data_IF_848251312770
#
_entry.id   IF_848251312770
#
_cell.length_a   1.000
_cell.length_b   1.000
_cell.length_c   1.000
_cell.angle_alpha   90.00
_cell.angle_beta   90.00
_cell.angle_gamma   90.00
#
_symmetry.space_group_name_H-M   'P 1'
#
loop_
_entity.id
_entity.type
_entity.pdbx_description
1 polymer ?
#
# COMPACT_ATOMS: atom_id res chain seq x y z
N UNK A 1 -22.20 10.24 21.76
CA UNK A 1 -21.48 8.76 20.86
C UNK A 1 -19.99 9.22 21.38
N UNK A 2 -19.64 8.22 22.57
CA UNK A 2 -18.03 8.50 22.73
C UNK A 2 -17.21 7.78 21.50
N UNK A 3 -16.39 8.73 20.94
CA UNK A 3 -15.71 8.58 19.60
C UNK A 3 -14.22 7.87 20.22
N UNK A 4 -14.06 7.66 20.81
CA UNK A 4 -13.04 6.86 21.27
C UNK A 4 -12.48 5.95 20.16
N UNK A 5 -11.10 6.43 19.21
CA UNK A 5 -10.41 5.62 18.65
C UNK A 5 -10.18 4.58 19.89
N UNK A 6 -10.37 3.22 19.10
CA UNK A 6 -10.34 1.79 19.89
C UNK A 6 -8.97 1.05 19.06
N UNK A 7 -8.02 0.90 19.12
CA UNK A 7 -7.07 -0.17 19.07
C UNK A 7 -7.26 -1.43 19.20
N UNK A 8 -7.55 -2.01 18.13
CA UNK A 8 -8.29 -3.64 18.14
C UNK A 8 -7.01 -4.50 18.17
N UNK A 9 -6.51 -5.21 18.97
CA UNK A 9 -5.28 -5.84 18.65
C UNK A 9 -5.80 -7.35 17.71
N UNK A 10 -6.88 -7.50 17.31
CA UNK A 10 -7.22 -8.63 16.59
C UNK A 10 -7.37 -8.21 14.99
N UNK A 11 -7.45 -7.10 15.03
CA UNK A 11 -6.78 -6.24 13.49
C UNK A 11 -5.61 -5.63 13.54
N UNK A 12 -4.71 -6.46 13.82
CA UNK A 12 -3.07 -5.88 14.03
C UNK A 12 -2.32 -5.65 12.41
N UNK A 13 -3.17 -6.92 11.87
CA UNK A 13 -2.43 -7.08 10.38
C UNK A 13 -2.73 -6.32 8.88
N UNK A 14 -4.47 -5.43 9.24
CA UNK A 14 -5.03 -5.25 8.59
C UNK A 14 -4.61 -3.44 9.08
N UNK A 15 -3.92 -3.14 10.39
CA UNK A 15 -3.50 -2.02 10.57
C UNK A 15 -1.71 -1.98 9.88
N UNK A 16 -1.30 -2.74 10.24
CA UNK A 16 0.39 -3.41 9.87
C UNK A 16 0.21 -2.93 8.13
N UNK A 17 -0.97 -3.58 7.25
CA UNK A 17 -0.78 -3.30 5.87
C UNK A 17 -1.61 -1.77 5.74
N UNK A 18 -2.01 -1.28 6.58
CA UNK A 18 -2.23 -0.13 5.95
C UNK A 18 -0.88 0.95 6.33
N UNK A 19 -0.26 0.71 6.81
CA UNK A 19 0.49 1.32 7.58
C UNK A 19 1.50 1.20 6.40
N UNK A 20 2.25 0.36 5.97
CA UNK A 20 3.15 0.01 4.83
C UNK A 20 2.57 -0.05 3.89
N UNK A 21 1.20 0.18 3.58
CA UNK A 21 1.00 0.82 2.31
C UNK A 21 0.71 2.60 1.88
N UNK A 22 0.58 2.77 3.05
CA UNK A 22 0.91 4.16 3.31
C UNK A 22 2.71 5.00 3.06
N UNK A 23 3.07 4.23 3.55
CA UNK A 23 4.62 4.42 3.67
C UNK A 23 4.91 4.07 2.16
N UNK A 24 4.78 3.11 0.98
CA UNK A 24 5.31 3.50 0.09
C UNK A 24 4.72 3.95 -0.89
N UNK A 25 2.92 4.48 -0.43
CA UNK A 25 2.24 5.48 -1.51
C UNK A 25 3.66 6.42 -1.14
N UNK A 26 3.62 7.52 0.42
CA UNK A 26 4.31 8.23 0.33
C UNK A 26 5.68 8.56 -0.54
N UNK A 27 6.48 7.33 -0.41
CA UNK A 27 7.82 7.05 -0.99
C UNK A 27 7.62 7.39 -2.31
N UNK A 28 6.83 6.86 -3.32
CA UNK A 28 6.49 6.74 -4.53
C UNK A 28 5.95 8.35 -4.96
N UNK A 29 5.05 9.07 -4.38
CA UNK A 29 4.42 10.33 -4.54
C UNK A 29 5.23 11.33 -4.12
N UNK A 30 6.25 11.51 -3.16
CA UNK A 30 7.03 12.00 -3.61
C UNK A 30 8.56 11.87 -3.72
N UNK A 31 8.92 11.12 -3.91
CA UNK A 31 10.28 10.79 -4.26
C UNK A 31 10.56 10.43 -5.62
N UNK A 32 9.22 9.49 -6.38
CA UNK A 32 9.12 9.36 -7.92
C UNK A 32 8.84 10.31 -8.69
N UNK A 33 8.08 11.51 -7.89
CA UNK A 33 8.21 12.81 -8.76
C UNK A 33 8.90 13.97 -8.68
N UNK A 34 9.56 13.39 -7.38
CA UNK A 34 11.00 14.49 -6.78
C UNK A 34 12.22 14.05 -8.05
N UNK A 35 12.42 12.63 -8.34
CA UNK A 35 13.24 12.51 -9.40
C UNK A 35 13.05 12.60 -11.04
N UNK A 36 12.04 12.79 -11.08
CA UNK A 36 11.12 13.41 -12.36
C UNK A 36 11.74 14.61 -12.88
N UNK A 37 11.22 15.19 -11.87
CA UNK A 37 11.79 17.00 -11.96
C UNK A 37 13.56 16.64 -11.85
N UNK A 38 13.91 16.01 -10.81
CA UNK A 38 16.02 16.52 -10.35
C UNK A 38 16.34 16.06 -11.36
N UNK A 39 16.47 14.60 -12.07
CA UNK A 39 17.05 13.82 -12.60
C UNK A 39 16.97 13.97 -13.90
N UNK A 40 15.55 13.83 -14.32
CA UNK A 40 14.72 13.52 -15.69
C UNK A 40 14.69 15.07 -16.46
N UNK A 41 14.57 16.42 -15.92
CA UNK A 41 14.44 17.59 -16.22
C UNK A 41 12.92 17.59 -16.59
N UNK A 42 11.84 16.97 -16.28
CA UNK A 42 10.36 16.77 -16.33
C UNK A 42 9.94 18.55 -15.88
N UNK A 43 9.13 18.87 -16.10
CA UNK A 43 8.14 20.02 -15.60
C UNK A 43 7.28 19.80 -14.98
N UNK A 44 6.65 20.51 -13.90
CA UNK A 44 5.44 20.48 -13.26
C UNK A 44 4.55 19.85 -14.20
N UNK A 45 3.88 20.77 -15.75
CA UNK A 45 3.43 20.11 -15.98
C UNK A 45 2.81 18.81 -16.57
N UNK A 46 4.90 18.59 -16.93
CA UNK A 46 4.55 16.75 -17.23
C UNK A 46 4.10 16.18 -16.07
N UNK A 47 4.86 16.26 -14.81
CA UNK A 47 4.57 15.64 -13.77
C UNK A 47 2.98 15.63 -13.23
N UNK A 48 2.56 16.48 -13.41
CA UNK A 48 0.98 16.69 -13.46
C UNK A 48 -0.08 15.97 -14.57
N UNK A 49 0.71 15.95 -15.81
CA UNK A 49 -0.10 15.08 -16.83
C UNK A 49 -0.23 13.88 -16.03
N UNK A 50 1.45 13.12 -15.85
CA UNK A 50 1.18 11.98 -15.26
C UNK A 50 0.51 11.54 -13.82
N UNK A 51 0.18 12.17 -13.43
CA UNK A 51 -1.02 12.56 -12.18
C UNK A 51 -2.31 12.03 -12.69
N UNK A 52 -2.47 13.32 -14.03
CA UNK A 52 -4.21 12.96 -14.56
C UNK A 52 -3.84 11.07 -15.21
N UNK A 53 -3.28 11.06 -16.03
CA UNK A 53 -3.19 9.77 -16.40
C UNK A 53 -3.38 8.86 -15.79
N UNK A 54 -3.06 8.56 -14.44
CA UNK A 54 -3.25 7.80 -13.77
C UNK A 54 -4.38 8.01 -12.48
N UNK A 55 -4.84 9.16 -12.42
CA UNK A 55 -6.47 9.31 -12.04
C UNK A 55 -7.17 8.88 -13.31
N UNK A 56 -7.44 8.90 -14.18
CA UNK A 56 -7.97 8.58 -15.55
C UNK A 56 -7.80 6.95 -15.36
N UNK A 57 -7.03 6.56 -15.50
CA UNK A 57 -6.64 5.30 -15.20
C UNK A 57 -7.73 4.41 -14.11
N UNK A 58 -7.59 4.68 -12.73
CA UNK A 58 -8.25 4.37 -11.58
C UNK A 58 -9.50 4.64 -11.65
N UNK A 59 -9.97 5.86 -12.41
CA UNK A 59 -11.40 6.02 -13.04
C UNK A 59 -12.37 4.92 -13.94
N UNK A 60 -10.99 4.66 -15.05
CA UNK A 60 -12.07 3.62 -15.44
C UNK A 60 -11.53 2.12 -14.93
N UNK A 61 -10.90 1.74 -14.34
CA UNK A 61 -10.60 0.11 -14.32
C UNK A 61 -11.12 0.01 -12.66
N UNK A 62 -11.24 1.29 -11.56
CA UNK A 62 -11.48 0.51 -10.54
C UNK A 62 -12.48 -0.67 -10.20
N UNK A 63 -13.43 -0.25 -11.14
CA UNK A 63 -14.65 -1.31 -11.01
C UNK A 63 -13.90 -2.53 -11.80
N UNK A 64 -13.38 -2.32 -11.98
CA UNK A 64 -12.72 -4.29 -13.08
C UNK A 64 -11.81 -4.59 -12.41
N UNK A 65 -11.00 -3.83 -11.27
CA UNK A 65 -9.45 -4.06 -10.11
C UNK A 65 -10.68 -4.55 -8.81
N UNK A 66 -11.62 -4.20 -8.48
CA UNK A 66 -12.83 -4.53 -7.44
C UNK A 66 -13.12 -5.90 -7.93
N UNK A 67 -13.36 -6.03 -9.12
CA UNK A 67 -13.55 -7.52 -9.39
C UNK A 67 -13.46 -8.49 -9.55
N UNK A 68 -12.31 -8.05 -9.78
CA UNK A 68 -11.01 -9.23 -9.96
C UNK A 68 -10.51 -9.21 -8.31
N UNK A 69 -10.39 -8.25 -7.82
CA UNK A 69 -10.31 -9.07 -6.26
C UNK A 69 -10.89 -9.65 -5.27
N UNK A 70 -12.36 -9.63 -6.25
CA UNK A 70 -13.40 -10.56 -5.64
C UNK A 70 -13.35 -11.91 -6.29
N UNK A 71 -12.73 -11.96 -7.42
CA UNK A 71 -12.81 -13.42 -7.99
C UNK A 71 -11.33 -14.06 -7.38
N UNK A 72 -10.31 -13.60 -6.78
CA UNK A 72 -9.04 -14.18 -6.82
C UNK A 72 -9.15 -14.06 -5.14
N UNK A 73 -9.73 -13.19 -4.65
CA UNK A 73 -9.29 -12.96 -3.08
C UNK A 73 -8.16 -12.04 -2.62
N UNK A 74 -8.41 -11.44 -1.58
CA UNK A 74 -7.62 -10.28 -1.22
C UNK A 74 -5.90 -10.72 -1.44
N UNK A 75 -5.82 -11.60 -0.45
CA UNK A 75 -4.51 -11.91 -0.45
C UNK A 75 -3.92 -12.58 -1.19
N UNK A 76 -3.99 -13.27 -2.49
CA UNK A 76 -4.01 -12.90 -4.08
C UNK A 76 -3.39 -11.85 -5.03
N UNK A 77 -4.19 -10.80 -4.56
CA UNK A 77 -4.31 -9.54 -5.07
C UNK A 77 -3.51 -8.99 -4.58
N UNK A 78 -3.48 -8.79 -3.01
CA UNK A 78 -2.35 -8.13 -2.71
C UNK A 78 -0.69 -8.54 -3.08
N UNK A 79 -0.89 -10.05 -2.98
CA UNK A 79 0.41 -10.50 -3.37
C UNK A 79 0.44 -10.34 -4.94
N UNK A 80 0.22 -10.03 -5.89
CA UNK A 80 0.30 -9.37 -7.29
C UNK A 80 0.73 -7.82 -6.88
N UNK A 81 0.07 -7.11 -6.52
CA UNK A 81 0.64 -5.62 -5.79
C UNK A 81 2.22 -6.12 -5.44
N UNK A 82 2.47 -6.44 -4.33
CA UNK A 82 3.61 -6.27 -3.98
C UNK A 82 4.76 -6.84 -4.63
N UNK A 83 4.58 -7.89 -5.72
CA UNK A 83 5.60 -8.25 -6.34
C UNK A 83 5.95 -7.49 -7.50
N UNK A 84 5.08 -6.80 -7.79
CA UNK A 84 4.93 -5.88 -9.06
C UNK A 84 5.23 -4.50 -8.25
N UNK A 85 5.33 -4.09 -7.09
CA UNK A 85 5.65 -3.01 -6.51
C UNK A 85 7.62 -3.29 -6.39
N UNK A 86 7.33 -4.62 -5.81
CA UNK A 86 9.03 -4.94 -5.71
C UNK A 86 9.71 -3.93 -7.05
N UNK A 87 9.25 -4.91 -7.84
CA UNK A 87 9.91 -4.70 -9.44
C UNK A 87 10.20 -2.79 -9.75
N UNK A 88 8.71 -2.66 -9.21
CA UNK A 88 9.03 -1.11 -9.94
C UNK A 88 9.45 -0.31 -8.90
N UNK A 89 9.53 -0.42 -7.56
CA UNK A 89 11.00 0.00 -7.05
C UNK A 89 12.26 -0.61 -6.96
N UNK A 90 12.47 -1.26 -7.21
CA UNK A 90 13.86 -1.09 -7.52
C UNK A 90 14.35 -0.61 -8.90
N UNK A 91 13.76 -1.15 -10.01
CA UNK A 91 13.90 -0.13 -11.09
C UNK A 91 14.03 0.90 -10.82
N UNK A 92 13.07 1.60 -10.23
CA UNK A 92 13.51 3.22 -10.08
C UNK A 92 15.10 3.40 -9.07
N UNK A 93 15.24 2.31 -8.85
CA UNK A 93 16.07 2.39 -7.88
C UNK A 93 17.80 2.79 -9.31
N UNK A 94 17.59 2.14 -9.68
CA UNK A 94 18.59 1.94 -11.24
C UNK A 94 18.14 2.73 -12.43
N UNK A 95 17.14 3.18 -12.62
CA UNK A 95 16.69 4.16 -14.13
C UNK A 95 17.62 5.30 -14.58
N UNK A 96 17.70 5.43 -15.82
CA UNK A 96 18.78 6.81 -16.21
C UNK A 96 18.05 7.01 -17.07
N UNK A 97 16.70 6.66 -17.58
CA UNK A 97 16.21 6.78 -18.77
C UNK A 97 14.47 7.73 -18.63
N UNK A 98 14.36 8.60 -19.27
CA UNK A 98 13.33 9.68 -18.34
C UNK A 98 11.92 9.09 -18.71
N UNK A 99 11.93 8.13 -19.85
CA UNK A 99 10.74 7.60 -20.06
C UNK A 99 9.98 6.86 -20.02
N UNK A 100 11.38 5.43 -19.54
CA UNK A 100 11.49 4.47 -18.64
C UNK A 100 10.65 5.03 -17.28
N UNK A 101 11.07 5.81 -16.46
CA UNK A 101 11.16 6.62 -15.36
C UNK A 101 9.46 7.47 -15.30
N UNK A 102 8.60 7.68 -16.55
CA UNK A 102 7.40 7.94 -16.65
C UNK A 102 6.83 6.53 -16.74
N UNK A 103 7.09 5.19 -17.56
CA UNK A 103 6.43 4.60 -17.24
C UNK A 103 6.67 3.43 -16.46
N UNK A 104 7.36 3.52 -15.53
CA UNK A 104 7.40 3.14 -13.87
C UNK A 104 6.36 3.73 -13.29
N UNK A 105 6.69 5.31 -13.53
CA UNK A 105 5.30 5.86 -12.80
C UNK A 105 3.79 5.89 -12.97
N UNK A 106 3.94 4.66 -14.42
CA UNK A 106 2.42 4.46 -14.51
C UNK A 106 2.24 3.33 -13.95
N UNK A 107 3.05 2.44 -14.32
CA UNK A 107 2.78 0.70 -13.66
C UNK A 107 3.07 0.66 -12.15
N UNK A 108 3.60 1.50 -11.60
CA UNK A 108 3.20 1.63 -9.66
C UNK A 108 1.81 1.90 -9.59
N UNK A 109 1.14 3.18 -10.49
CA UNK A 109 -0.08 3.34 -9.96
C UNK A 109 -1.43 2.27 -10.58
N UNK A 110 -1.12 1.32 -11.13
CA UNK A 110 -1.71 0.17 -11.90
C UNK A 110 -1.60 -1.06 -10.71
N UNK A 111 -0.75 -0.99 -10.09
CA UNK A 111 -0.56 -2.25 -9.02
C UNK A 111 -0.76 -1.75 -7.75
N UNK A 112 -0.46 -0.59 -7.18
CA UNK A 112 -0.85 0.44 -6.37
C UNK A 112 -2.75 0.54 -6.14
N UNK A 113 -3.54 0.17 -7.33
CA UNK A 113 -4.83 0.33 -7.48
C UNK A 113 -5.22 -1.03 -6.72
N UNK A 114 -4.65 -1.73 -6.63
CA UNK A 114 -5.24 -3.11 -6.15
C UNK A 114 -4.92 -3.08 -4.36
N UNK A 115 -4.08 -2.14 -3.77
CA UNK A 115 -4.59 -1.75 -2.14
C UNK A 115 -6.10 -1.47 -1.76
N UNK A 116 -6.88 -1.61 -2.84
CA UNK A 116 -8.45 -1.73 -2.59
C UNK A 116 -9.15 -3.00 -2.13
N UNK A 117 -7.77 -4.06 -1.72
CA UNK A 117 -8.16 -5.13 -1.04
C UNK A 117 -7.68 -5.31 0.29
N UNK A 118 -6.97 -4.25 0.88
CA UNK A 118 -7.11 -3.90 2.17
C UNK A 118 -8.08 -3.67 2.76
N UNK A 119 -8.90 -2.70 2.37
CA UNK A 119 -10.12 -2.00 2.44
C UNK A 119 -11.53 -2.74 2.52
N UNK A 120 -11.22 -4.21 1.50
CA UNK A 120 -12.12 -5.26 1.28
C UNK A 120 -12.01 -6.25 2.53
N UNK A 121 -10.94 -6.53 2.50
CA UNK A 121 -9.79 -7.09 3.43
C UNK A 121 -10.42 -7.54 5.12
N UNK A 122 -11.16 -5.51 5.42
CA UNK A 122 -10.72 -5.30 6.82
C UNK A 122 -12.35 -4.86 6.99
N UNK A 123 -13.46 -4.89 5.62
CA UNK A 123 -14.64 -4.72 5.59
C UNK A 123 -15.48 -6.58 6.18
N UNK A 124 -14.69 -7.57 5.54
CA UNK A 124 -14.65 -9.10 5.70
C UNK A 124 -14.61 -9.25 6.80
N UNK A 125 -13.66 -9.12 8.32
CA UNK A 125 -13.30 -9.63 8.91
C UNK A 125 -14.16 -8.36 10.28
N UNK A 126 -14.41 -6.90 10.30
CA UNK A 126 -14.25 -6.28 10.92
C UNK A 126 -16.10 -6.34 11.53
N UNK A 127 -16.32 -6.17 13.07
CA UNK A 127 -17.70 -6.37 13.35
C UNK A 127 -17.98 -4.63 12.92
N UNK A 128 -18.97 -4.72 12.78
CA UNK A 128 -20.12 -3.52 12.03
C UNK A 128 -19.92 -2.51 12.78
N UNK A 129 -19.77 -2.76 14.74
CA UNK A 129 -19.67 -1.51 15.97
C UNK A 129 -18.26 -1.27 15.65
N UNK A 130 -16.84 -1.64 15.13
CA UNK A 130 -15.59 -1.13 15.24
C UNK A 130 -15.28 -0.76 13.80
N UNK A 131 -16.22 -0.74 12.92
CA UNK A 131 -15.95 -0.37 11.44
C UNK A 131 -15.29 1.11 11.49
N UNK A 132 -16.36 2.44 11.94
CA UNK A 132 -15.76 3.53 12.28
C UNK A 132 -14.91 4.09 12.76
N UNK A 133 -14.54 3.27 14.17
CA UNK A 133 -13.37 3.38 15.08
C UNK A 133 -12.13 3.26 14.39
N UNK A 134 -12.39 1.97 13.67
CA UNK A 134 -11.12 1.50 12.72
C UNK A 134 -11.04 2.27 11.68
N UNK A 135 -11.61 2.98 11.10
CA UNK A 135 -11.66 3.79 9.83
C UNK A 135 -10.65 4.80 10.51
N UNK A 136 -11.25 5.40 11.81
CA UNK A 136 -10.19 6.89 12.23
C UNK A 136 -9.04 6.35 12.64
N UNK A 137 -8.98 4.79 12.53
CA UNK A 137 -7.22 4.47 13.69
C UNK A 137 -6.66 4.59 11.75
N UNK A 138 -6.96 3.92 10.98
CA UNK A 138 -6.42 3.69 9.77
C UNK A 138 -6.17 5.28 9.22
N UNK A 139 -6.83 6.02 9.30
CA UNK A 139 -6.73 7.51 9.05
C UNK A 139 -5.21 8.39 9.60
N UNK A 140 -5.24 8.17 11.18
CA UNK A 140 -4.56 8.01 11.73
C UNK A 140 -2.77 7.89 11.32
N UNK A 141 -3.09 6.83 10.70
CA UNK A 141 -1.72 5.76 10.44
C UNK A 141 -1.56 6.07 9.00
N UNK A 142 -2.37 6.74 8.65
CA UNK A 142 -2.05 6.99 7.22
C UNK A 142 -0.88 8.67 7.22
N UNK A 143 -1.99 9.19 7.86
CA UNK A 143 -0.98 10.73 8.11
C UNK A 143 0.11 10.71 9.04
N UNK A 144 0.06 10.02 9.98
CA UNK A 144 1.43 9.58 10.60
C UNK A 144 2.63 9.06 9.54
N UNK A 145 2.12 7.86 8.81
CA UNK A 145 3.28 7.70 7.42
C UNK A 145 3.38 9.05 6.91
N UNK A 146 2.66 9.61 6.48
CA UNK A 146 2.63 10.90 5.25
C UNK A 146 3.16 11.85 5.87
N UNK A 147 3.68 11.97 6.86
CA UNK A 147 4.74 12.75 8.19
C UNK A 147 6.07 12.68 8.00
N UNK A 148 5.86 11.04 9.08
CA UNK A 148 7.32 10.69 9.04
C UNK A 148 8.18 10.28 7.96
N UNK A 149 7.87 9.45 6.97
CA UNK A 149 7.96 8.73 5.72
C UNK A 149 9.12 9.50 4.76
N UNK A 150 8.32 10.86 4.23
CA UNK A 150 9.29 11.87 3.79
C UNK A 150 10.33 12.68 4.47
N UNK A 151 9.88 13.08 5.67
CA UNK A 151 10.80 13.69 6.75
C UNK A 151 12.40 12.85 6.81
N UNK A 152 12.10 11.09 7.24
CA UNK A 152 13.02 10.52 7.37
C UNK A 152 13.71 10.38 5.95
N UNK A 153 13.11 10.08 4.46
CA UNK A 153 13.83 9.54 3.49
C UNK A 153 13.70 10.87 2.89
N UNK A 154 13.51 11.57 3.12
CA UNK A 154 14.50 13.22 2.66
C UNK A 154 15.63 13.27 3.01
N UNK A 155 16.34 12.80 4.42
CA UNK A 155 17.67 12.94 4.57
C UNK A 155 18.55 11.94 3.92
N UNK A 156 18.05 11.04 3.34
CA UNK A 156 18.31 9.34 2.98
C UNK A 156 18.57 9.92 2.15
N UNK A 157 17.77 10.83 0.87
CA UNK A 157 18.00 11.15 -0.63
C UNK A 157 18.67 12.40 -0.66
N UNK A 158 19.09 12.93 -0.15
CA UNK A 158 20.59 13.53 0.18
C UNK A 158 22.19 12.81 0.08
N UNK A 159 22.02 11.63 0.15
CA UNK A 159 22.62 10.67 0.03
C UNK A 159 22.89 10.06 -1.21
N UNK A 160 21.49 9.33 -1.45
CA UNK A 160 21.40 9.01 -2.51
C UNK A 160 19.89 8.57 -2.76
N UNK A 161 19.57 8.80 -4.29
CA UNK A 161 18.02 8.67 -4.50
C UNK A 161 17.61 7.12 -4.74
N UNK A 162 18.19 6.67 -4.86
CA UNK A 162 18.32 5.16 -5.27
C UNK A 162 17.77 4.24 -4.18
N UNK A 163 18.75 4.62 -2.75
CA UNK A 163 18.57 4.21 -1.40
C UNK A 163 16.92 4.48 -1.21
N UNK A 164 16.52 5.47 -1.19
CA UNK A 164 15.17 5.74 -1.14
C UNK A 164 14.38 4.56 -1.97
N UNK A 165 14.18 4.26 -2.79
CA UNK A 165 13.37 3.77 -3.57
C UNK A 165 14.13 1.67 -3.13
N UNK A 166 15.21 1.65 -2.75
CA UNK A 166 15.64 0.31 -2.12
C UNK A 166 15.35 0.19 -0.85
N UNK A 167 15.06 1.18 -0.28
CA UNK A 167 14.02 0.96 0.86
C UNK A 167 12.12 1.00 0.84
N UNK A 168 11.67 1.83 -0.18
CA UNK A 168 10.56 1.39 -0.80
C UNK A 168 10.21 -0.36 -1.26
N UNK A 169 11.51 -0.34 -1.76
CA UNK A 169 11.32 -2.39 -1.89
C UNK A 169 11.12 -3.20 -0.67
N UNK A 170 11.85 -2.75 0.58
CA UNK A 170 12.26 -3.39 1.54
C UNK A 170 10.34 -3.08 2.42
N UNK A 171 10.10 -2.13 2.15
CA UNK A 171 8.45 -2.00 2.48
C UNK A 171 7.69 -2.85 1.69
N UNK A 172 8.03 -3.21 0.31
CA UNK A 172 6.47 -3.95 -0.66
C UNK A 172 6.92 -5.13 -0.31
N UNK A 173 8.71 -5.64 0.28
CA UNK A 173 8.77 -7.42 0.78
C UNK A 173 8.01 -7.39 1.78
N UNK A 174 8.25 -6.44 2.94
CA UNK A 174 7.17 -6.50 4.29
C UNK A 174 5.74 -6.88 4.01
N UNK A 175 5.48 -5.96 2.97
CA UNK A 175 4.26 -6.11 2.76
C UNK A 175 4.03 -7.45 2.07
N UNK A 176 5.04 -7.90 1.25
CA UNK A 176 4.49 -9.17 0.46
C UNK A 176 4.17 -10.28 1.51
N UNK A 177 4.89 -10.35 2.50
CA UNK A 177 5.20 -11.18 3.85
C UNK A 177 3.88 -11.32 4.74
N UNK A 178 3.45 -10.05 5.31
CA UNK A 178 1.98 -9.94 6.00
C UNK A 178 1.17 -10.23 5.18
N UNK A 179 0.76 -10.05 3.79
CA UNK A 179 0.17 -10.21 2.80
C UNK A 179 -0.38 -11.94 2.94
N UNK A 180 1.03 -13.00 3.33
CA UNK A 180 0.62 -14.29 3.35
C UNK A 180 -0.07 -14.62 4.67
N UNK A 181 -0.22 -13.71 6.09
CA UNK A 181 -0.63 -13.98 6.90
C UNK A 181 -2.53 -13.80 6.72
N UNK A 182 -3.20 -13.41 5.65
CA UNK A 182 -4.78 -13.23 5.44
C UNK A 182 -4.74 -14.71 5.07
N UNK A 183 -5.88 -15.14 5.39
CA UNK A 183 -6.73 -16.36 5.22
C UNK A 183 -7.15 -16.22 4.05
N UNK A 184 -7.30 -17.60 3.54
CA UNK A 184 -8.14 -17.89 1.68
C UNK A 184 -9.69 -17.32 2.34
N UNK A 185 -10.08 -17.33 3.26
CA UNK A 185 -11.59 -17.43 3.81
C UNK A 185 -11.55 -15.85 4.89
N UNK A 186 -11.17 -14.44 4.82
CA UNK A 186 -11.58 -13.77 5.67
C UNK A 186 -12.73 -13.70 6.13
N UNK A 187 -12.65 -13.77 7.65
CA UNK A 187 -14.57 -13.40 8.32
C UNK A 187 -13.73 -12.88 9.87
N UNK A 188 -14.60 -12.55 10.54
CA UNK A 188 -15.18 -12.22 12.11
C UNK A 188 -14.45 -13.91 12.73
N UNK A 189 -13.56 -13.86 13.46
CA UNK A 189 -12.77 -14.94 14.41
C UNK A 189 -11.99 -15.45 13.04
N UNK A 190 -11.50 -15.27 12.24
CA UNK A 190 -10.39 -16.35 11.05
C UNK A 190 -9.92 -14.57 10.84
N UNK A 191 -9.52 -13.83 11.47
CA UNK A 191 -8.75 -12.63 10.51
C UNK A 191 -7.48 -12.50 10.30
N UNK A 192 -6.43 -13.58 10.63
CA UNK A 192 -5.22 -14.08 10.38
C UNK A 192 -5.52 -15.41 10.26
N UNK A 193 -4.19 -16.28 9.29
CA UNK A 193 -3.98 -17.45 9.70
C UNK A 193 -3.82 -18.36 10.67
N UNK A 194 -2.91 -17.59 12.20
CA UNK A 194 -3.01 -17.74 13.28
C UNK A 194 -3.81 -17.66 14.28
N UNK A 195 -5.17 -16.93 13.84
CA UNK A 195 -6.64 -16.68 14.75
C UNK A 195 -7.11 -18.47 14.76
N UNK A 196 -7.08 -18.99 13.93
CA UNK A 196 -7.41 -20.58 13.59
C UNK A 196 -6.72 -21.33 14.58
N UNK A 197 -5.73 -21.55 14.64
CA UNK A 197 -4.81 -21.86 15.43
C UNK A 197 -4.83 -21.86 17.11
N UNK A 198 -5.01 -20.61 17.07
CA UNK A 198 -5.49 -20.30 19.10
C UNK A 198 -7.01 -20.71 19.05
N UNK A 199 -7.84 -20.50 18.37
CA UNK A 199 -9.20 -20.84 18.49
C UNK A 199 -9.27 -22.62 18.45
N UNK A 200 -8.60 -23.44 17.95
CA UNK A 200 -8.89 -24.75 18.16
C UNK A 200 -7.52 -25.17 19.08
N UNK A 201 -6.71 -24.32 19.74
CA UNK A 201 -6.08 -24.71 20.96
C UNK A 201 -7.10 -24.41 22.33
N UNK A 202 -7.53 -23.86 22.38
CA UNK A 202 -8.78 -23.44 23.17
C UNK A 202 -9.75 -24.51 23.61
N UNK A 203 -10.06 -25.57 22.81
CA UNK A 203 -11.18 -25.83 22.60
C UNK A 203 -10.45 -27.62 23.05
N UNK A 204 -9.05 -27.47 22.89
CA UNK A 204 -8.81 -29.13 23.46
C UNK A 204 -8.28 -29.06 25.10
#
# INVERSE_FOLDING_TARGET
>A
QNKNLVLRKRYWLYYLLTFLSGARRQIFMVFAAFLMVEKFGYSASEVTLLFLINYAFNWFFAEKIGRLIGRIGERKALTLEYIGLIFVFISYGLVNDATLAAGLYILDHMFFAMAIAISTYFQKIADPKDMASSAGVSFTINHIAAVIIPALLGLVWIWSHSLVFYVGACFAVLSLIAAQYIPSAPSPGNETIFALQLNGALEK
#
